data_IF_270900254964
#
_entry.id   IF_270900254964
#
_cell.length_a   1.000
_cell.length_b   1.000
_cell.length_c   1.000
_cell.angle_alpha   90.00
_cell.angle_beta   90.00
_cell.angle_gamma   90.00
#
_symmetry.space_group_name_H-M   'P 1'
#
loop_
_entity.id
_entity.type
_entity.pdbx_description
1 polymer ?
#
# COMPACT_ATOMS: atom_id res chain seq x y z
N UNK A 1 -13.48 29.78 26.17
CA UNK A 1 -13.76 29.84 24.78
C UNK A 1 -14.75 28.52 24.43
N UNK A 2 -15.98 28.29 24.12
CA UNK A 2 -17.29 27.90 23.73
C UNK A 2 -16.96 27.09 22.75
N UNK A 3 -16.50 25.50 23.06
CA UNK A 3 -16.62 24.80 21.50
C UNK A 3 -17.75 25.08 20.76
N UNK A 4 -18.17 25.21 19.79
CA UNK A 4 -19.37 25.22 18.74
C UNK A 4 -19.38 23.69 18.40
N UNK A 5 -20.61 23.35 18.58
CA UNK A 5 -20.78 22.13 18.08
C UNK A 5 -20.54 22.42 16.31
N UNK A 6 -19.94 21.38 15.82
CA UNK A 6 -19.88 20.94 14.07
C UNK A 6 -20.96 21.50 13.64
N UNK A 7 -22.06 21.79 13.41
CA UNK A 7 -23.44 21.60 12.23
C UNK A 7 -23.29 20.76 11.24
N UNK A 8 -23.35 19.02 11.53
CA UNK A 8 -23.62 18.16 10.71
C UNK A 8 -24.59 17.94 9.98
N UNK A 9 -24.10 18.49 8.49
CA UNK A 9 -25.02 18.37 7.84
C UNK A 9 -26.02 17.39 7.65
N UNK A 10 -27.43 17.01 7.59
CA UNK A 10 -28.09 16.31 7.58
C UNK A 10 -28.71 16.16 6.35
N UNK A 11 -29.41 14.62 6.18
CA UNK A 11 -30.49 14.16 4.45
C UNK A 11 -31.44 13.93 5.28
N UNK A 12 -32.52 15.05 4.77
CA UNK A 12 -33.93 14.53 5.06
C UNK A 12 -34.35 13.28 4.49
N UNK A 13 -34.32 12.22 4.60
CA UNK A 13 -35.17 11.49 3.42
C UNK A 13 -35.94 10.24 5.00
N UNK A 14 -37.07 10.17 5.52
CA UNK A 14 -37.03 9.42 6.29
C UNK A 14 -36.52 9.39 7.88
N UNK A 15 -36.49 10.56 8.64
CA UNK A 15 -35.22 10.97 9.62
C UNK A 15 -34.43 11.93 8.85
N UNK A 16 -33.93 12.38 9.92
CA UNK A 16 -32.07 13.11 9.73
C UNK A 16 -31.20 12.47 9.93
N UNK A 17 -30.63 11.58 8.39
CA UNK A 17 -30.07 11.04 8.28
C UNK A 17 -28.48 12.29 8.24
N UNK A 18 -27.63 11.74 9.11
CA UNK A 18 -26.51 12.39 9.14
C UNK A 18 -25.19 12.15 7.79
N UNK A 19 -24.75 13.23 7.31
CA UNK A 19 -24.01 13.03 6.08
C UNK A 19 -22.66 13.65 6.16
N UNK A 20 -21.66 12.57 6.11
CA UNK A 20 -20.20 13.28 5.58
C UNK A 20 -20.43 14.19 4.68
N UNK A 21 -19.36 15.65 5.21
CA UNK A 21 -18.58 15.88 4.16
C UNK A 21 -17.48 15.80 2.96
N UNK A 22 -17.84 15.81 1.80
CA UNK A 22 -16.64 15.18 1.15
C UNK A 22 -15.84 16.69 -0.14
N UNK A 23 -14.66 17.06 -0.20
CA UNK A 23 -14.30 17.84 -1.13
C UNK A 23 -14.53 16.94 -2.63
N UNK A 24 -15.43 16.71 -2.78
CA UNK A 24 -15.68 16.04 -4.39
C UNK A 24 -16.50 17.52 -5.03
N UNK A 25 -15.69 18.09 -6.38
CA UNK A 25 -16.62 18.66 -6.44
C UNK A 25 -16.80 17.90 -8.33
N UNK A 26 -18.27 18.83 -8.04
CA UNK A 26 -19.16 17.96 -9.76
C UNK A 26 -19.18 19.32 -10.65
N UNK A 27 -18.70 18.84 -11.97
CA UNK A 27 -18.31 19.82 -12.83
C UNK A 27 -19.53 20.04 -13.72
N UNK A 28 -20.19 18.38 -13.84
CA UNK A 28 -21.66 18.63 -15.02
C UNK A 28 -22.08 17.27 -14.14
N UNK A 29 -23.15 17.22 -14.74
CA UNK A 29 -24.37 16.26 -14.60
C UNK A 29 -24.47 15.85 -15.96
N UNK A 30 -24.71 14.53 -16.52
CA UNK A 30 -25.07 13.54 -17.45
C UNK A 30 -26.48 13.37 -17.76
N UNK A 31 -27.30 13.50 -18.69
CA UNK A 31 -28.78 12.84 -18.58
C UNK A 31 -28.99 12.16 -19.63
N UNK A 32 -28.32 10.67 -19.71
CA UNK A 32 -29.07 10.24 -21.31
C UNK A 32 -29.80 8.75 -20.55
N UNK A 33 -29.57 8.79 -19.26
CA UNK A 33 -30.61 7.29 -18.56
C UNK A 33 -30.57 7.58 -16.88
N UNK A 34 -31.00 9.23 -16.54
CA UNK A 34 -30.78 9.97 -14.92
C UNK A 34 -29.66 10.54 -14.68
N UNK A 35 -30.05 11.13 -13.97
CA UNK A 35 -28.53 12.29 -13.91
C UNK A 35 -27.45 11.83 -13.04
N UNK A 36 -26.19 11.28 -13.92
CA UNK A 36 -25.36 10.94 -13.61
C UNK A 36 -24.19 12.74 -13.34
N UNK A 37 -23.68 12.59 -12.30
CA UNK A 37 -22.76 13.76 -11.64
C UNK A 37 -21.17 13.35 -12.44
N UNK A 38 -20.62 13.96 -12.97
CA UNK A 38 -18.92 13.84 -13.33
C UNK A 38 -18.26 15.04 -12.73
N UNK A 39 -17.29 14.76 -11.72
CA UNK A 39 -16.34 14.73 -10.72
C UNK A 39 -14.75 15.56 -11.28
N UNK A 40 -14.20 16.47 -10.54
CA UNK A 40 -13.48 17.22 -11.37
C UNK A 40 -11.89 15.48 -10.65
N UNK A 41 -11.38 15.70 -11.91
CA UNK A 41 -9.87 15.01 -11.33
C UNK A 41 -9.08 15.74 -11.55
N UNK A 42 -8.11 15.72 -10.75
CA UNK A 42 -6.35 16.38 -10.72
C UNK A 42 -5.41 15.63 -11.71
N UNK A 43 -5.91 14.20 -11.98
CA UNK A 43 -4.67 13.15 -12.70
C UNK A 43 -5.20 13.64 -14.58
N UNK A 44 -4.13 13.87 -15.15
CA UNK A 44 -4.09 14.45 -16.61
C UNK A 44 -3.77 12.66 -17.22
N UNK A 45 -5.14 13.15 -18.65
CA UNK A 45 -4.70 12.03 -19.44
C UNK A 45 -3.63 12.36 -20.12
N UNK A 46 -2.70 11.24 -20.33
CA UNK A 46 -1.65 11.24 -21.41
C UNK A 46 -1.17 10.57 -22.43
N UNK A 47 -2.19 9.53 -22.44
CA UNK A 47 -2.73 8.74 -23.45
C UNK A 47 -3.84 7.85 -23.59
N UNK A 48 -4.76 7.33 -24.91
CA UNK A 48 -6.02 6.80 -24.85
C UNK A 48 -5.54 5.53 -25.57
N UNK A 49 -6.45 4.46 -24.77
CA UNK A 49 -6.49 3.24 -25.81
C UNK A 49 -7.49 2.91 -26.29
N UNK A 50 -7.55 2.42 -27.62
CA UNK A 50 -8.84 2.21 -28.19
C UNK A 50 -8.63 0.95 -28.92
N UNK A 51 -9.34 -0.12 -28.42
CA UNK A 51 -9.43 -1.51 -28.36
C UNK A 51 -11.37 -1.62 -28.36
N UNK A 52 -11.98 -0.91 -27.21
CA UNK A 52 -13.65 -1.06 -27.60
C UNK A 52 -13.93 0.02 -26.87
N UNK A 53 -13.34 1.29 -27.86
CA UNK A 53 -13.76 2.61 -27.34
C UNK A 53 -12.70 3.61 -26.40
N UNK A 54 -12.68 4.45 -26.44
CA UNK A 54 -11.52 5.25 -25.89
C UNK A 54 -11.20 5.17 -24.27
N UNK A 55 -10.10 4.50 -23.84
CA UNK A 55 -10.66 4.32 -22.28
C UNK A 55 -8.53 5.22 -22.30
N UNK A 56 -9.04 6.19 -21.06
CA UNK A 56 -8.11 7.26 -21.09
C UNK A 56 -7.21 6.35 -19.95
N UNK A 57 -5.77 6.93 -20.23
CA UNK A 57 -4.69 6.25 -19.60
C UNK A 57 -4.24 7.95 -18.59
N UNK A 58 -3.42 7.53 -17.26
CA UNK A 58 -3.08 8.63 -16.80
C UNK A 58 -2.04 8.18 -16.32
N UNK A 59 -0.99 9.14 -16.01
CA UNK A 59 -0.29 8.84 -15.60
C UNK A 59 -0.22 8.32 -14.03
N UNK A 60 1.09 7.91 -13.63
CA UNK A 60 0.78 6.99 -12.25
C UNK A 60 2.62 7.91 -11.27
N UNK A 61 2.22 7.76 -10.28
CA UNK A 61 3.45 8.32 -9.95
C UNK A 61 4.35 7.14 -8.57
N UNK A 62 3.84 5.94 -9.50
CA UNK A 62 5.23 5.19 -9.07
C UNK A 62 5.98 4.88 -9.61
N UNK A 63 7.47 4.53 -8.88
CA UNK A 63 8.59 4.55 -9.12
C UNK A 63 8.99 2.86 -9.55
N UNK A 64 9.64 2.50 -10.31
CA UNK A 64 10.56 1.46 -10.82
C UNK A 64 11.64 1.43 -11.22
N UNK A 65 12.51 0.37 -10.08
CA UNK A 65 14.22 0.22 -10.74
C UNK A 65 14.01 -0.36 -12.01
N UNK A 66 13.75 -1.49 -12.44
CA UNK A 66 13.64 -3.00 -13.53
C UNK A 66 12.56 -3.05 -14.00
N UNK A 67 12.17 -3.65 -14.84
CA UNK A 67 11.02 -4.47 -15.81
C UNK A 67 11.41 -5.65 -15.47
N UNK A 68 10.47 -6.94 -15.55
CA UNK A 68 10.62 -8.31 -15.60
C UNK A 68 9.73 -8.54 -16.98
N UNK A 69 10.40 -8.60 -18.02
CA UNK A 69 9.99 -9.50 -19.21
C UNK A 69 9.34 -10.96 -19.49
N UNK A 70 8.61 -11.27 -18.55
CA UNK A 70 7.91 -12.30 -18.67
C UNK A 70 6.04 -12.58 -18.61
N UNK A 71 5.82 -12.48 -19.91
CA UNK A 71 4.44 -12.46 -20.00
C UNK A 71 3.96 -11.02 -19.95
N UNK A 72 4.33 -10.52 -20.49
CA UNK A 72 4.41 -8.64 -20.86
C UNK A 72 5.79 -8.21 -19.99
N UNK A 73 5.72 -6.72 -19.75
CA UNK A 73 6.44 -6.08 -19.01
C UNK A 73 5.75 -5.79 -17.97
N UNK A 74 6.46 -6.37 -16.89
CA UNK A 74 6.00 -5.97 -15.19
C UNK A 74 7.07 -5.15 -14.62
N UNK A 75 7.13 -4.29 -14.05
CA UNK A 75 7.70 -3.19 -13.26
C UNK A 75 8.32 -4.07 -12.06
N UNK A 76 9.09 -3.58 -11.61
CA UNK A 76 10.08 -3.97 -10.20
C UNK A 76 10.01 -3.25 -9.23
N UNK A 77 9.95 -3.27 -8.03
CA UNK A 77 9.94 -2.57 -7.27
C UNK A 77 11.46 -2.15 -6.50
N UNK A 78 11.96 -0.83 -6.34
CA UNK A 78 13.12 -0.81 -5.85
C UNK A 78 12.78 -1.27 -4.46
N UNK A 79 14.38 -2.54 -3.82
CA UNK A 79 14.47 -2.98 -3.06
C UNK A 79 16.63 -2.82 -2.24
N UNK A 80 16.15 -3.04 -1.23
CA UNK A 80 17.43 -3.10 -0.56
C UNK A 80 18.56 -3.78 -0.25
N UNK A 81 17.87 -4.84 -0.81
CA UNK A 81 18.05 -6.61 -0.06
C UNK A 81 19.48 -6.81 -1.21
N UNK A 82 20.14 -6.65 -0.55
CA UNK A 82 21.57 -7.18 -0.95
C UNK A 82 22.23 -9.10 -1.34
N UNK A 83 21.98 -9.66 -1.97
CA UNK A 83 22.11 -10.91 -2.24
C UNK A 83 23.48 -11.30 -2.38
N UNK A 84 24.11 -12.10 -1.01
CA UNK A 84 25.35 -12.58 -1.07
C UNK A 84 25.74 -13.90 -1.52
N UNK A 85 25.29 -14.64 -2.12
CA UNK A 85 25.61 -16.03 -2.42
C UNK A 85 24.28 -16.41 -3.25
N UNK A 86 23.90 -17.18 -4.34
CA UNK A 86 23.16 -18.08 -5.08
C UNK A 86 23.08 -19.74 -4.27
N UNK A 87 22.74 -20.31 -4.24
CA UNK A 87 22.96 -22.04 -3.48
C UNK A 87 21.90 -22.64 -4.90
N UNK A 88 22.40 -23.51 -5.65
CA UNK A 88 22.18 -23.97 -7.27
C UNK A 88 21.54 -25.70 -6.03
N UNK A 89 20.39 -25.41 -5.70
CA UNK A 89 20.12 -26.77 -5.21
C UNK A 89 17.96 -26.63 -5.40
N UNK A 90 18.04 -27.71 -6.41
CA UNK A 90 16.90 -27.62 -7.41
C UNK A 90 16.36 -26.06 -7.53
N UNK A 91 17.22 -25.74 -8.80
CA UNK A 91 17.13 -24.18 -8.73
C UNK A 91 17.97 -23.08 -7.98
N UNK A 92 18.19 -22.07 -8.81
CA UNK A 92 18.75 -20.74 -7.94
C UNK A 92 18.24 -20.02 -6.74
N UNK A 93 18.33 -20.56 -5.73
CA UNK A 93 17.81 -19.67 -4.08
C UNK A 93 19.01 -18.57 -3.86
N UNK A 94 18.15 -17.17 -3.73
CA UNK A 94 19.19 -16.09 -3.41
C UNK A 94 19.40 -16.22 -1.76
N UNK A 95 20.73 -16.18 -0.95
CA UNK A 95 21.19 -15.93 0.13
C UNK A 95 21.16 -14.57 0.20
N UNK A 96 20.42 -13.84 1.01
CA UNK A 96 20.42 -12.56 1.60
C UNK A 96 21.67 -12.27 2.76
N UNK A 97 21.99 -11.15 2.30
CA UNK A 97 23.01 -10.52 3.71
C UNK A 97 21.84 -10.17 5.21
N UNK A 98 22.27 -10.69 5.94
CA UNK A 98 21.73 -10.36 7.44
C UNK A 98 22.57 -10.19 8.58
N UNK A 99 22.01 -9.12 9.55
CA UNK A 99 23.02 -9.25 10.67
C UNK A 99 22.79 -10.29 11.50
N UNK A 100 21.96 -11.28 11.74
CA UNK A 100 21.79 -12.52 11.99
C UNK A 100 23.00 -13.43 12.30
N UNK A 101 23.65 -13.72 13.69
CA UNK A 101 24.33 -14.34 14.24
C UNK A 101 24.61 -15.44 15.24
N UNK A 102 24.54 -16.58 14.63
CA UNK A 102 24.87 -17.54 15.99
C UNK A 102 25.86 -17.45 16.77
N UNK A 103 25.00 -17.39 17.88
CA UNK A 103 26.07 -17.61 19.16
C UNK A 103 27.02 -19.05 19.66
N UNK A 104 25.49 -19.58 19.99
CA UNK A 104 26.25 -21.19 20.08
C UNK A 104 25.08 -22.12 19.18
N UNK A 105 25.28 -23.43 19.02
CA UNK A 105 24.50 -24.82 18.32
C UNK A 105 24.37 -25.73 19.48
N UNK A 106 23.10 -26.32 19.63
CA UNK A 106 22.28 -27.15 20.54
C UNK A 106 22.65 -28.34 19.63
N UNK A 107 23.34 -29.49 19.59
CA UNK A 107 23.37 -30.48 19.18
C UNK A 107 22.66 -31.37 19.80
N UNK A 108 21.14 -31.69 19.74
CA UNK A 108 20.35 -32.71 19.62
C UNK A 108 19.38 -32.87 18.31
N UNK A 109 19.18 -34.32 18.08
CA UNK A 109 18.60 -34.56 16.51
C UNK A 109 19.28 -33.60 15.17
N UNK A 110 20.59 -32.83 15.40
CA UNK A 110 21.02 -31.94 14.64
C UNK A 110 21.23 -30.99 14.94
N UNK A 111 21.99 -29.88 14.38
CA UNK A 111 22.33 -28.74 14.57
C UNK A 111 21.75 -27.56 14.53
N UNK A 112 20.77 -27.58 15.97
CA UNK A 112 19.64 -26.34 16.03
C UNK A 112 20.87 -25.04 16.69
N UNK A 113 20.63 -24.03 15.66
CA UNK A 113 21.03 -22.63 15.89
C UNK A 113 20.69 -21.79 17.23
N UNK A 114 21.42 -21.41 17.90
CA UNK A 114 20.85 -20.18 19.24
C UNK A 114 21.61 -18.84 18.52
N UNK A 115 20.65 -18.04 19.10
CA UNK A 115 21.28 -16.41 18.74
C UNK A 115 20.52 -16.10 20.06
N UNK A 116 21.15 -14.54 20.29
CA UNK A 116 21.32 -14.15 21.27
C UNK A 116 19.65 -13.28 21.14
N UNK A 117 18.64 -13.39 22.08
CA UNK A 117 17.57 -12.61 21.81
C UNK A 117 18.00 -10.86 22.43
N UNK A 118 18.16 -10.49 21.34
CA UNK A 118 18.53 -8.74 21.84
C UNK A 118 17.00 -8.11 21.47
N UNK A 119 16.27 -8.26 22.25
CA UNK A 119 14.89 -7.62 22.28
C UNK A 119 15.68 -6.16 22.28
N UNK A 120 15.45 -5.24 21.44
CA UNK A 120 14.86 -4.04 21.32
C UNK A 120 14.57 -3.33 22.38
N UNK A 121 14.61 -2.66 23.67
CA UNK A 121 13.97 -2.62 24.21
C UNK A 121 12.45 -1.89 24.31
N UNK A 122 11.90 -2.41 23.95
CA UNK A 122 10.19 -2.53 24.11
C UNK A 122 9.93 -1.74 25.25
N UNK A 123 10.22 -0.34 25.67
CA UNK A 123 9.69 0.52 26.42
C UNK A 123 8.20 -0.20 26.75
N UNK A 124 8.02 -0.96 27.67
CA UNK A 124 6.38 -1.04 28.29
C UNK A 124 6.32 0.18 28.81
N UNK A 125 5.38 1.21 28.19
CA UNK A 125 4.72 2.37 28.81
C UNK A 125 3.71 1.54 30.02
N UNK A 126 4.27 1.50 31.10
CA UNK A 126 3.49 1.18 31.89
C UNK A 126 2.41 2.23 32.26
N UNK A 127 1.58 2.10 31.53
CA UNK A 127 0.21 2.76 32.16
C UNK A 127 -0.27 1.99 33.39
N UNK A 128 0.65 2.92 34.48
CA UNK A 128 0.43 2.72 35.88
C UNK A 128 -1.44 3.65 36.03
N UNK A 129 -2.48 3.23 35.97
CA UNK A 129 -3.86 3.47 35.99
C UNK A 129 -3.88 3.66 37.50
N UNK A 130 -3.77 5.05 37.59
CA UNK A 130 -4.04 6.17 39.28
C UNK A 130 -5.06 5.39 39.74
#
# INVERSE_FOLDING_TARGET
MRNQPEEQDTLNIDGHRPIDRSDITVKKTLDIDGKRPIVESDRSVVDTLDIDGQRPITNSDLDYDQTLEIDGTRPIDPSELQVKEVMEIDGQRPIVADSFKVEKTLNIDGNRPIAANNPSKTENNNDLID
#
